data_IF_111956319148
#
_entry.id   IF_111956319148
#
_cell.length_a   1.000
_cell.length_b   1.000
_cell.length_c   1.000
_cell.angle_alpha   90.00
_cell.angle_beta   90.00
_cell.angle_gamma   90.00
#
_symmetry.space_group_name_H-M   'P 1'
#
loop_
_entity.id
_entity.type
_entity.pdbx_description
1 polymer ?
#
# COMPACT_ATOMS: atom_id res chain seq x y z
N UNK A 1 -47.36 26.13 10.36
CA UNK A 1 -46.08 25.62 10.18
C UNK A 1 -45.47 25.68 8.61
N UNK A 2 -44.46 26.16 8.52
CA UNK A 2 -44.05 25.89 6.43
C UNK A 2 -43.67 24.64 6.76
N UNK A 3 -43.93 23.85 5.80
CA UNK A 3 -43.24 22.14 6.01
C UNK A 3 -42.34 22.80 4.54
N UNK A 4 -40.87 23.49 5.13
CA UNK A 4 -39.35 23.42 4.17
C UNK A 4 -39.59 22.43 3.76
N UNK A 5 -39.56 21.52 2.77
CA UNK A 5 -39.25 20.25 1.98
C UNK A 5 -37.61 21.03 1.24
N UNK A 6 -36.86 20.92 2.07
CA UNK A 6 -35.16 20.93 2.27
C UNK A 6 -35.41 20.04 0.88
N UNK A 7 -34.70 20.60 -0.35
CA UNK A 7 -34.38 20.30 -1.69
C UNK A 7 -32.91 19.92 -1.47
N UNK A 8 -32.76 18.46 -0.51
CA UNK A 8 -31.30 17.78 -0.99
C UNK A 8 -30.86 17.51 -2.14
N UNK A 9 -30.02 18.31 -2.83
CA UNK A 9 -28.90 17.25 -4.04
C UNK A 9 -28.78 16.46 -3.97
N UNK A 10 -28.69 15.33 -5.14
CA UNK A 10 -27.93 14.15 -5.25
C UNK A 10 -26.67 14.60 -5.85
N UNK A 11 -26.23 13.45 -5.63
CA UNK A 11 -24.62 13.92 -5.83
C UNK A 11 -23.78 14.41 -7.09
N UNK A 12 -24.63 14.28 -8.25
CA UNK A 12 -24.89 14.64 -9.54
C UNK A 12 -25.16 16.11 -9.81
N UNK A 13 -26.21 16.60 -8.76
CA UNK A 13 -26.41 17.67 -8.95
C UNK A 13 -25.58 19.18 -8.29
N UNK A 14 -24.48 18.77 -7.68
CA UNK A 14 -23.41 19.47 -7.31
C UNK A 14 -22.35 20.36 -8.10
N UNK A 15 -22.36 21.41 -8.16
CA UNK A 15 -21.29 21.95 -8.78
C UNK A 15 -20.04 21.08 -8.96
N UNK A 16 -19.29 21.50 -10.18
CA UNK A 16 -18.32 20.76 -9.74
C UNK A 16 -17.00 21.92 -9.13
N UNK A 17 -17.10 22.69 -8.70
CA UNK A 17 -16.41 23.72 -7.93
C UNK A 17 -16.44 23.77 -6.52
N UNK A 18 -17.82 22.96 -6.00
CA UNK A 18 -17.98 22.01 -4.57
C UNK A 18 -17.38 20.95 -4.74
N UNK A 19 -16.99 20.44 -5.69
CA UNK A 19 -16.36 18.82 -5.58
C UNK A 19 -14.76 18.89 -5.49
N UNK A 20 -14.09 17.29 -4.57
CA UNK A 20 -13.00 17.00 -4.97
C UNK A 20 -12.54 17.32 -6.15
N UNK A 21 -11.52 17.74 -6.68
CA UNK A 21 -10.56 17.35 -7.50
C UNK A 21 -9.55 16.17 -7.73
N UNK A 22 -10.20 15.29 -8.47
CA UNK A 22 -9.46 14.13 -8.44
C UNK A 22 -8.62 13.71 -9.37
N UNK A 23 -8.40 14.58 -10.44
CA UNK A 23 -7.62 14.78 -11.45
C UNK A 23 -5.78 14.28 -11.36
N UNK A 24 -5.59 14.80 -10.12
CA UNK A 24 -4.17 14.87 -10.13
C UNK A 24 -3.72 13.40 -9.21
N UNK A 25 -4.87 12.93 -8.79
CA UNK A 25 -4.72 11.34 -8.81
C UNK A 25 -5.08 10.36 -9.95
N UNK A 26 -5.79 10.27 -10.53
CA UNK A 26 -6.33 9.62 -12.17
C UNK A 26 -6.87 10.33 -12.65
N UNK A 27 -7.09 10.88 -13.72
CA UNK A 27 -7.80 11.49 -14.94
C UNK A 27 -9.24 10.77 -15.20
N UNK A 28 -9.43 9.79 -15.01
CA UNK A 28 -10.52 9.04 -15.22
C UNK A 28 -10.72 7.55 -14.25
N UNK A 29 -11.93 7.09 -14.18
CA UNK A 29 -11.72 5.81 -13.80
C UNK A 29 -11.48 4.61 -14.79
N UNK A 30 -11.39 4.73 -15.55
CA UNK A 30 -10.52 3.73 -16.91
C UNK A 30 -9.02 4.00 -16.57
N UNK A 31 -8.20 5.15 -16.42
CA UNK A 31 -7.21 4.78 -15.29
C UNK A 31 -6.74 4.48 -14.31
N UNK A 32 -7.70 4.79 -13.34
CA UNK A 32 -7.50 4.21 -12.04
C UNK A 32 -7.43 2.53 -12.25
N UNK A 33 -8.71 1.47 -12.79
CA UNK A 33 -8.62 0.31 -12.74
C UNK A 33 -7.41 -0.03 -13.63
N UNK A 34 -6.97 0.50 -14.67
CA UNK A 34 -5.50 -0.14 -15.30
C UNK A 34 -4.52 0.09 -14.46
N UNK A 35 -4.04 1.30 -13.71
CA UNK A 35 -2.97 1.28 -12.37
C UNK A 35 -3.48 0.27 -11.77
N UNK A 36 -4.66 0.12 -11.36
CA UNK A 36 -4.85 -1.08 -10.23
C UNK A 36 -4.62 -3.00 -10.58
N UNK A 37 -4.75 -2.71 -11.98
CA UNK A 37 -4.63 -4.35 -12.44
C UNK A 37 -3.18 -4.34 -12.60
N UNK A 38 -2.47 -2.95 -13.10
CA UNK A 38 -1.12 -2.64 -13.04
C UNK A 38 -0.11 -3.45 -11.84
N UNK A 39 -1.29 -2.60 -10.70
CA UNK A 39 -0.13 -3.06 -9.31
C UNK A 39 -0.78 -4.63 -8.69
N UNK A 40 -1.76 -5.06 -9.27
CA UNK A 40 -1.90 -6.54 -9.28
C UNK A 40 -1.00 -7.56 -9.98
N UNK A 41 -0.45 -7.08 -10.98
CA UNK A 41 0.52 -7.88 -11.80
C UNK A 41 1.88 -7.54 -10.80
N UNK A 42 2.23 -6.21 -10.17
CA UNK A 42 3.36 -6.01 -10.11
C UNK A 42 3.59 -6.60 -8.67
N UNK A 43 2.72 -7.31 -7.84
CA UNK A 43 3.08 -7.42 -6.79
C UNK A 43 3.62 -9.25 -7.06
N UNK A 44 3.37 -9.85 -8.53
CA UNK A 44 4.07 -10.74 -8.38
C UNK A 44 5.82 -11.11 -8.54
N UNK A 45 6.22 -9.61 -8.80
CA UNK A 45 8.12 -9.11 -8.79
C UNK A 45 8.38 -9.62 -7.42
N UNK A 46 7.42 -9.40 -6.22
CA UNK A 46 7.48 -9.58 -4.85
C UNK A 46 8.82 -11.24 -4.84
N UNK A 47 7.93 -12.37 -5.53
CA UNK A 47 8.03 -13.67 -5.71
C UNK A 47 9.52 -13.95 -6.34
N UNK A 48 10.01 -13.27 -6.81
CA UNK A 48 12.16 -12.90 -6.68
C UNK A 48 13.01 -13.16 -5.69
N UNK A 49 12.30 -12.34 -4.57
CA UNK A 49 13.09 -11.89 -3.50
C UNK A 49 12.78 -13.07 -2.37
N UNK A 50 11.49 -13.71 -2.39
CA UNK A 50 10.85 -14.43 -0.85
C UNK A 50 12.21 -15.68 -0.79
N UNK A 51 12.69 -15.81 0.00
CA UNK A 51 13.77 -16.52 0.75
C UNK A 51 15.24 -16.45 0.68
N UNK A 52 15.31 -14.91 -0.27
CA UNK A 52 16.68 -14.17 -0.79
C UNK A 52 17.12 -13.05 -0.17
N UNK A 53 16.08 -12.80 1.02
CA UNK A 53 16.75 -11.44 1.47
C UNK A 53 18.09 -11.65 2.08
N UNK A 54 18.46 -12.56 2.95
CA UNK A 54 19.80 -12.62 3.39
C UNK A 54 20.95 -12.90 2.61
N UNK A 55 20.55 -12.95 1.44
CA UNK A 55 22.06 -13.19 0.12
C UNK A 55 22.94 -12.28 -0.15
N UNK A 56 22.42 -10.92 -0.24
CA UNK A 56 23.27 -10.02 -0.10
C UNK A 56 22.72 -8.47 0.29
N UNK A 57 23.38 -7.01 1.12
CA UNK A 57 22.53 -6.05 1.01
C UNK A 57 22.06 -5.57 -0.65
N UNK A 58 22.21 -5.63 -1.85
CA UNK A 58 21.84 -5.50 -2.83
C UNK A 58 20.12 -5.71 -3.03
N UNK A 59 20.15 -6.94 -2.98
CA UNK A 59 18.70 -8.34 -2.86
C UNK A 59 18.22 -7.71 -1.51
N UNK A 60 18.30 -7.31 -0.28
CA UNK A 60 17.23 -6.42 0.15
C UNK A 60 17.26 -5.00 0.17
N UNK A 61 18.00 -3.88 -0.28
CA UNK A 61 17.34 -2.79 -0.75
C UNK A 61 16.67 -3.07 -1.84
N UNK A 62 16.81 -3.62 -3.27
CA UNK A 62 16.13 -4.03 -4.41
C UNK A 62 14.83 -4.28 -4.13
N UNK A 63 14.28 -5.24 -2.57
CA UNK A 63 13.22 -5.88 -2.26
C UNK A 63 12.48 -4.28 -1.72
N UNK A 64 13.36 -3.74 -0.79
CA UNK A 64 12.79 -2.52 0.17
C UNK A 64 12.19 -1.49 -0.93
N UNK A 65 13.19 -1.03 -1.68
CA UNK A 65 12.47 0.08 -3.05
C UNK A 65 11.28 -0.54 -3.61
N UNK A 66 10.96 -2.14 -4.60
CA UNK A 66 9.97 -2.74 -4.79
C UNK A 66 8.36 -2.47 -3.59
N UNK A 67 8.79 -2.84 -2.04
CA UNK A 67 7.90 -2.63 -1.19
C UNK A 67 7.19 -1.09 -1.17
N UNK A 68 8.32 -0.29 -1.41
CA UNK A 68 7.84 1.34 -1.33
C UNK A 68 7.13 1.93 -2.87
N UNK A 69 7.50 1.02 -3.46
CA UNK A 69 6.82 1.98 -5.08
C UNK A 69 5.48 0.80 -4.77
N UNK A 70 4.75 -0.41 -4.69
CA UNK A 70 3.95 -0.96 -4.27
C UNK A 70 2.85 -0.08 -3.35
N UNK A 71 3.49 0.32 -2.29
CA UNK A 71 2.67 0.82 -0.72
C UNK A 71 2.60 2.49 -1.27
N UNK A 72 3.50 3.51 -2.51
CA UNK A 72 2.73 4.44 -2.57
C UNK A 72 2.12 4.12 -3.69
N UNK A 73 1.81 2.89 -4.53
CA UNK A 73 1.25 3.19 -5.43
C UNK A 73 -0.37 2.65 -5.19
N UNK A 74 -0.11 1.86 -4.39
CA UNK A 74 -1.34 1.19 -3.63
C UNK A 74 -2.20 2.36 -2.40
N UNK A 75 -1.47 3.24 -1.98
CA UNK A 75 -1.80 4.63 -1.27
C UNK A 75 -2.60 5.25 -2.28
N UNK A 76 -1.92 5.64 -3.45
CA UNK A 76 -2.73 6.23 -4.59
C UNK A 76 -4.54 5.95 -5.12
N UNK A 77 -4.32 5.06 -5.76
CA UNK A 77 -5.16 3.85 -5.51
C UNK A 77 -6.56 4.04 -4.57
N UNK A 78 -6.12 3.63 -3.32
CA UNK A 78 -6.56 3.82 -2.37
C UNK A 78 -7.63 5.24 -1.87
N UNK A 79 -6.95 6.38 -1.86
CA UNK A 79 -6.78 7.16 -1.60
C UNK A 79 -8.15 8.56 -2.97
N UNK A 80 -7.81 7.69 -4.05
CA UNK A 80 -8.71 8.05 -5.02
C UNK A 80 -10.25 7.07 -4.46
N UNK A 81 -10.22 6.02 -4.55
CA UNK A 81 -11.07 5.20 -4.21
C UNK A 81 -12.21 5.65 -3.16
N UNK A 82 -11.43 5.94 -1.74
CA UNK A 82 -12.05 6.52 -0.49
C UNK A 82 -12.69 7.57 -0.88
N UNK A 83 -12.12 9.07 -1.26
CA UNK A 83 -12.62 9.82 -1.82
C UNK A 83 -14.02 9.92 -2.64
N UNK A 84 -13.91 8.94 -3.81
CA UNK A 84 -14.93 8.85 -4.43
C UNK A 84 -15.93 8.52 -3.70
N UNK A 85 -15.49 7.26 -2.72
CA UNK A 85 -16.71 6.91 -2.17
C UNK A 85 -17.73 7.94 -0.90
N UNK A 86 -16.44 8.80 -0.42
CA UNK A 86 -17.24 9.83 0.36
C UNK A 86 -18.00 10.75 -0.11
N UNK A 87 -18.41 10.77 -1.24
CA UNK A 87 -19.08 11.53 -2.62
C UNK A 87 -20.33 10.98 -2.50
N UNK A 88 -20.56 10.45 -2.61
CA UNK A 88 -22.06 8.60 -2.34
C UNK A 88 -21.88 7.42 -2.75
N UNK A 89 -22.43 7.20 -1.08
CA UNK A 89 -21.87 5.75 -1.11
C UNK A 89 -23.41 4.99 -1.32
N UNK A 90 -23.98 5.40 -1.78
CA UNK A 90 -25.62 4.90 -2.34
C UNK A 90 -25.10 4.71 -3.44
N UNK A 91 -23.85 5.02 -4.64
CA UNK A 91 -23.69 4.43 -6.15
C UNK A 91 -23.45 3.14 -5.88
N UNK A 92 -23.99 2.07 -6.89
CA UNK A 92 -23.14 1.07 -7.14
C UNK A 92 -21.88 0.87 -7.54
N UNK A 93 -21.47 1.58 -8.68
CA UNK A 93 -20.06 1.72 -8.92
C UNK A 93 -18.99 2.10 -8.00
N UNK A 94 -19.18 2.72 -7.48
CA UNK A 94 -18.27 3.56 -6.02
C UNK A 94 -18.26 2.38 -5.35
N UNK A 95 -19.56 1.52 -4.56
CA UNK A 95 -19.27 0.69 -3.57
C UNK A 95 -18.20 -0.79 -4.81
N UNK A 96 -18.46 -0.84 -5.97
CA UNK A 96 -18.02 -1.78 -6.49
C UNK A 96 -16.33 -1.96 -6.15
N UNK A 97 -15.90 -0.49 -6.90
CA UNK A 97 -14.55 0.00 -6.56
C UNK A 97 -14.15 0.21 -5.54
N UNK A 98 -15.11 0.48 -4.48
CA UNK A 98 -14.18 0.53 -2.68
C UNK A 98 -13.63 -0.97 -2.32
N UNK A 99 -14.89 -2.24 -3.01
CA UNK A 99 -14.67 -3.64 -2.30
C UNK A 99 -12.96 -3.79 -3.47
N UNK A 100 -13.12 -3.82 -4.66
CA UNK A 100 -11.76 -4.26 -5.28
C UNK A 100 -10.61 -3.55 -4.27
N UNK A 101 -10.19 -2.28 -3.97
CA UNK A 101 -9.32 -1.33 -3.45
C UNK A 101 -9.42 -2.22 -1.75
N UNK A 102 -9.98 -2.28 -1.21
CA UNK A 102 -9.96 -3.32 -0.38
C UNK A 102 -9.28 -4.41 -0.39
N UNK A 103 -9.96 -5.33 -1.12
CA UNK A 103 -9.09 -7.10 -1.48
C UNK A 103 -7.75 -6.74 -2.32
N UNK A 104 -7.81 -5.60 -3.24
CA UNK A 104 -5.78 -5.18 -3.55
C UNK A 104 -5.03 -5.20 -2.22
N UNK A 105 -5.86 -4.60 -1.44
CA UNK A 105 -4.80 -3.97 0.00
C UNK A 105 -5.09 -4.87 1.04
N UNK A 106 -5.77 -5.30 0.78
CA UNK A 106 -4.95 -6.84 1.71
C UNK A 106 -4.36 -7.98 0.63
N UNK A 107 -4.46 -8.09 -0.81
CA UNK A 107 -3.28 -8.98 -1.00
C UNK A 107 -1.99 -8.08 -1.08
N UNK A 108 -2.02 -6.90 -1.01
CA UNK A 108 -0.83 -6.53 -0.94
C UNK A 108 0.43 -6.51 -0.21
N UNK A 109 -0.99 -6.29 1.27
CA UNK A 109 0.45 -6.56 2.23
C UNK A 109 0.45 -8.10 2.41
N UNK A 110 -0.61 -8.83 2.35
CA UNK A 110 -0.11 -10.16 2.37
C UNK A 110 0.62 -10.85 1.81
N UNK A 111 0.86 -10.15 0.34
CA UNK A 111 2.28 -10.51 -0.34
C UNK A 111 3.56 -9.99 0.15
N UNK A 112 3.27 -8.61 1.21
CA UNK A 112 4.94 -8.18 1.74
C UNK A 112 5.26 -8.40 2.92
N UNK A 113 3.88 -9.41 3.58
CA UNK A 113 4.39 -9.60 5.14
C UNK A 113 5.52 -11.08 5.10
N UNK A 114 5.69 -11.72 4.33
CA UNK A 114 7.46 -12.54 4.51
C UNK A 114 8.59 -11.41 4.50
N UNK A 115 8.38 -10.03 3.90
CA UNK A 115 9.62 -9.52 4.19
C UNK A 115 9.64 -9.34 5.58
N UNK A 116 8.94 -8.75 6.47
CA UNK A 116 9.07 -8.93 8.01
C UNK A 116 9.31 -10.02 8.57
N UNK A 117 9.40 -11.55 8.38
CA UNK A 117 9.38 -12.67 8.72
C UNK A 117 10.74 -13.07 8.41
N UNK A 118 11.16 -12.53 7.26
CA UNK A 118 12.59 -12.83 6.78
C UNK A 118 13.63 -12.54 7.49
N UNK A 119 13.76 -10.98 7.29
CA UNK A 119 14.44 -9.83 8.41
C UNK A 119 14.40 -10.43 9.60
N UNK A 120 13.18 -10.56 10.60
CA UNK A 120 13.40 -11.30 11.93
C UNK A 120 14.13 -12.45 12.17
N UNK A 121 14.62 -13.23 11.19
CA UNK A 121 15.55 -14.52 11.01
C UNK A 121 16.93 -13.85 11.03
N UNK A 122 17.00 -12.64 10.30
CA UNK A 122 18.84 -12.81 10.08
C UNK A 122 19.50 -12.74 11.19
N UNK A 123 20.87 -12.93 11.21
CA UNK A 123 22.02 -13.06 12.22
C UNK A 123 22.35 -12.11 12.71
N UNK A 124 22.67 -11.58 13.89
CA UNK A 124 22.44 -10.72 14.86
C UNK A 124 24.18 -10.25 14.12
N UNK A 125 24.01 -8.45 14.12
CA UNK A 125 25.00 -7.97 12.86
C UNK A 125 24.91 -7.80 11.02
N UNK A 126 23.75 -8.26 11.13
CA UNK A 126 23.66 -8.92 9.59
C UNK A 126 22.96 -7.31 8.85
N UNK A 127 22.48 -6.52 9.85
CA UNK A 127 21.39 -5.56 9.09
C UNK A 127 22.94 -4.05 9.25
N UNK A 128 23.80 -4.00 10.21
CA UNK A 128 24.70 -3.38 10.50
C UNK A 128 25.89 -3.84 9.42
N UNK A 129 26.01 -4.76 9.16
CA UNK A 129 26.81 -5.33 7.83
C UNK A 129 26.50 -4.39 6.63
N UNK A 130 25.35 -4.92 6.40
CA UNK A 130 24.55 -4.14 5.16
C UNK A 130 24.36 -2.87 4.58
N UNK A 131 24.03 -2.06 5.82
CA UNK A 131 24.43 -0.78 5.83
C UNK A 131 25.63 0.05 5.17
N UNK A 132 26.74 -0.80 6.17
CA UNK A 132 28.00 -0.36 5.72
C UNK A 132 28.06 -1.05 4.36
N UNK A 133 27.75 -1.99 3.69
CA UNK A 133 28.10 -2.13 2.16
C UNK A 133 27.02 -1.25 1.51
N UNK A 134 25.76 -1.04 1.80
CA UNK A 134 25.05 -0.30 1.00
C UNK A 134 24.41 0.79 1.64
N UNK A 135 25.17 1.78 1.35
CA UNK A 135 24.65 3.30 2.19
C UNK A 135 23.29 3.49 1.50
N UNK A 136 22.30 3.46 0.44
CA UNK A 136 21.72 3.66 -0.12
C UNK A 136 20.44 2.96 0.91
N UNK A 137 20.48 1.84 1.44
CA UNK A 137 19.38 1.33 2.75
C UNK A 137 19.39 2.04 4.46
N UNK A 138 20.60 3.60 4.14
CA UNK A 138 20.00 4.27 5.78
C UNK A 138 18.72 4.75 5.78
N UNK A 139 17.56 5.26 4.54
CA UNK A 139 16.57 5.49 4.50
C UNK A 139 15.72 4.79 5.28
N UNK A 140 16.31 3.41 5.04
CA UNK A 140 15.35 2.19 5.57
C UNK A 140 15.70 1.66 7.09
N UNK A 141 16.86 2.76 7.35
CA UNK A 141 17.47 2.17 8.91
C UNK A 141 16.49 1.78 10.26
N UNK A 142 15.81 2.90 10.47
CA UNK A 142 14.64 2.70 10.96
C UNK A 142 13.71 1.83 10.91
N UNK A 143 12.79 1.75 9.93
CA UNK A 143 11.74 0.54 9.47
C UNK A 143 12.42 -0.80 10.09
N UNK A 144 13.77 -0.85 9.51
CA UNK A 144 14.59 -2.02 9.42
C UNK A 144 14.79 -2.64 11.16
N UNK A 145 15.24 -1.62 12.31
CA UNK A 145 15.30 -1.70 13.28
C UNK A 145 14.10 -1.97 14.32
N UNK A 146 12.78 -1.18 14.00
CA UNK A 146 11.55 -1.17 14.21
C UNK A 146 11.09 -3.27 14.21
N UNK A 147 11.36 -3.16 12.90
CA UNK A 147 11.13 -5.02 12.73
C UNK A 147 12.32 -5.41 13.63
N UNK A 148 13.28 -5.35 14.05
CA UNK A 148 14.37 -6.33 14.86
C UNK A 148 13.89 -5.77 16.13
N UNK A 149 13.30 -4.64 16.59
CA UNK A 149 12.76 -4.99 18.04
C UNK A 149 11.78 -5.31 18.31
N UNK A 150 10.87 -6.04 17.15
CA UNK A 150 9.79 -6.67 17.52
C UNK A 150 10.40 -8.09 18.16
N UNK A 151 11.92 -8.69 17.40
CA UNK A 151 11.85 -10.03 17.59
C UNK A 151 12.20 -10.01 19.02
N UNK A 152 12.09 -9.13 20.44
CA UNK A 152 11.67 -9.41 21.87
C UNK A 152 10.49 -9.58 22.01
N UNK A 153 9.41 -9.54 21.24
CA UNK A 153 7.83 -9.75 21.37
C UNK A 153 7.51 -10.80 20.33
N UNK A 154 7.77 -11.17 19.72
CA UNK A 154 7.36 -12.48 19.07
C UNK A 154 7.89 -13.70 19.31
N UNK A 155 6.78 -13.86 20.04
CA UNK A 155 6.71 -15.54 19.90
C UNK A 155 8.24 -16.37 19.87
N UNK A 156 8.71 -16.79 21.04
CA UNK A 156 10.10 -18.12 20.73
C UNK A 156 9.30 -19.13 20.18
N UNK A 157 9.03 -19.23 18.75
CA UNK A 157 9.05 -20.76 18.33
C UNK A 157 10.25 -21.31 18.02
N UNK A 158 11.60 -22.23 18.97
CA UNK A 158 12.05 -23.06 19.09
C UNK A 158 11.54 -23.96 20.39
N UNK A 159 11.06 -25.49 19.69
CA UNK A 159 11.28 -26.86 19.80
C UNK A 159 11.42 -27.80 18.67
#
# INVERSE_FOLDING_TARGET
MKNVIENRLNRAEVPAELTWNLSDLYNSDAEWHTALNALENDIQKLDSFKGHLHTSSHTLLNCLLLEEELLITLTKLYSYANLKESTDRTNPSIQANSSKISALWTKVHTALSFIHNEILIFGEGTIEKYLTEETKLEPFLKSLLEILQKRQHTLHLLQ
#
